data_IF_265334554713
#
_entry.id   IF_265334554713
#
_cell.length_a   1.000
_cell.length_b   1.000
_cell.length_c   1.000
_cell.angle_alpha   90.00
_cell.angle_beta   90.00
_cell.angle_gamma   90.00
#
_symmetry.space_group_name_H-M   'P 1'
#
loop_
_entity.id
_entity.type
_entity.pdbx_description
1 polymer ?
#
# COMPACT_ATOMS: atom_id res chain seq x y z
N UNK A 1 -0.82 11.50 -1.41
CA UNK A 1 -0.76 9.87 -1.21
C UNK A 1 -1.45 10.04 0.05
N UNK A 2 -2.61 8.56 -0.01
CA UNK A 2 -3.57 7.98 0.86
C UNK A 2 -2.64 6.05 1.40
N UNK A 3 -2.77 6.42 2.75
CA UNK A 3 -2.41 4.03 2.40
C UNK A 3 -3.41 4.18 3.54
N UNK A 4 -3.69 3.29 3.60
CA UNK A 4 -4.67 2.44 4.85
C UNK A 4 -3.54 0.77 4.82
N UNK A 5 -3.53 0.71 5.95
CA UNK A 5 -2.95 -0.76 6.18
C UNK A 5 -3.44 -1.36 7.94
N UNK A 6 -4.18 -2.51 7.06
CA UNK A 6 -4.96 -3.61 7.99
C UNK A 6 -3.53 -4.29 8.52
N UNK A 7 -3.98 -4.93 9.92
CA UNK A 7 -2.75 -6.12 10.34
C UNK A 7 -3.60 -7.10 11.46
N UNK A 8 -3.91 -8.33 11.00
CA UNK A 8 -4.50 -9.07 11.99
C UNK A 8 -3.68 -10.16 12.21
N UNK A 9 -4.08 -10.64 13.90
CA UNK A 9 -3.04 -12.04 14.14
C UNK A 9 -4.28 -13.31 14.35
N UNK A 10 -4.04 -14.33 13.76
CA UNK A 10 -4.74 -15.42 14.41
C UNK A 10 -3.64 -16.21 15.40
N UNK A 11 -3.85 -16.86 16.10
CA UNK A 11 -2.92 -17.60 17.30
C UNK A 11 -3.81 -19.00 17.04
N UNK A 12 -3.43 -19.68 16.95
CA UNK A 12 -3.84 -21.02 16.78
C UNK A 12 -2.73 -22.36 17.59
N UNK A 13 -3.24 -23.02 18.62
CA UNK A 13 -2.51 -23.77 19.61
C UNK A 13 -1.19 -22.87 19.66
N UNK A 14 0.24 -23.24 19.15
CA UNK A 14 1.45 -22.79 19.17
C UNK A 14 2.26 -21.89 17.39
N UNK A 15 0.87 -21.68 16.93
CA UNK A 15 1.52 -20.52 15.61
C UNK A 15 1.06 -19.98 15.76
N UNK A 16 1.30 -18.39 15.70
CA UNK A 16 0.93 -17.47 14.94
C UNK A 16 0.74 -17.16 13.59
N UNK A 17 -0.25 -16.71 13.00
CA UNK A 17 -0.23 -16.22 11.77
C UNK A 17 -0.72 -14.43 11.42
N UNK A 18 0.32 -14.16 11.12
CA UNK A 18 0.08 -12.83 10.78
C UNK A 18 -0.58 -12.65 9.52
N UNK A 19 -1.09 -11.61 9.12
CA UNK A 19 -1.71 -10.68 7.93
C UNK A 19 -1.51 -9.53 7.56
N UNK A 20 -0.76 -8.83 7.01
CA UNK A 20 -1.06 -7.56 6.68
C UNK A 20 -1.71 -7.12 5.16
N UNK A 21 -1.99 -6.37 5.54
CA UNK A 21 -3.13 -5.67 3.81
C UNK A 21 -2.43 -4.16 4.13
N UNK A 22 -2.08 -3.92 2.77
CA UNK A 22 -1.92 -2.49 2.68
C UNK A 22 -2.09 -2.20 1.22
N UNK A 23 -3.20 -1.02 1.01
CA UNK A 23 -3.62 0.05 0.15
C UNK A 23 -2.59 1.21 -0.11
N UNK A 24 -2.05 1.82 -0.90
CA UNK A 24 -1.30 2.83 -1.35
C UNK A 24 -2.06 3.38 -2.17
N UNK A 25 -2.33 4.84 -2.51
CA UNK A 25 -3.38 5.19 -3.60
C UNK A 25 -2.02 6.60 -4.14
N UNK A 26 -1.75 7.20 -5.11
CA UNK A 26 -0.78 7.84 -5.31
C UNK A 26 -1.53 8.40 -6.47
N UNK A 27 -1.54 10.12 -6.03
CA UNK A 27 -1.98 10.93 -6.98
C UNK A 27 -1.75 11.80 -7.27
N UNK A 28 -0.50 12.16 -8.85
CA UNK A 28 -0.12 12.72 -9.32
C UNK A 28 -0.47 13.81 -10.68
N UNK A 29 0.01 14.90 -10.23
CA UNK A 29 -1.16 16.16 -10.91
C UNK A 29 0.27 16.51 -11.76
N UNK A 30 0.44 17.02 -13.09
CA UNK A 30 1.53 17.81 -13.74
C UNK A 30 1.12 18.97 -14.65
N UNK A 31 1.50 19.96 -13.79
CA UNK A 31 1.42 21.15 -15.43
C UNK A 31 2.73 21.51 -16.22
N UNK A 32 2.00 21.71 -17.53
CA UNK A 32 3.19 21.95 -18.38
C UNK A 32 2.01 23.45 -19.34
N UNK A 33 2.97 24.30 -18.86
CA UNK A 33 2.71 25.75 -19.99
C UNK A 33 4.22 25.87 -20.43
N UNK A 34 3.59 26.25 -21.94
CA UNK A 34 4.60 26.50 -23.31
C UNK A 34 3.71 28.26 -23.23
N UNK A 35 5.08 28.85 -24.30
CA UNK A 35 4.91 30.45 -24.53
C UNK A 35 4.65 29.98 -25.94
N UNK A 36 3.26 31.01 -26.02
CA UNK A 36 1.97 30.82 -26.82
C UNK A 36 1.05 30.55 -26.42
N UNK A 37 0.92 30.12 -24.92
CA UNK A 37 -0.31 29.61 -24.15
C UNK A 37 -0.86 28.40 -24.73
N UNK A 38 -0.58 27.25 -24.56
CA UNK A 38 -0.90 25.85 -24.12
C UNK A 38 -0.63 25.63 -22.88
N UNK A 39 -2.04 25.26 -22.19
CA UNK A 39 -1.82 24.68 -20.35
C UNK A 39 -2.31 23.18 -20.54
N UNK A 40 -1.24 22.20 -20.72
CA UNK A 40 -1.62 21.03 -20.51
C UNK A 40 -1.51 20.37 -18.97
N UNK A 41 -2.44 20.10 -18.66
CA UNK A 41 -2.77 19.30 -17.00
C UNK A 41 -2.79 17.81 -17.32
N UNK A 42 -1.84 16.62 -16.43
CA UNK A 42 -1.77 15.87 -16.63
C UNK A 42 -2.56 15.16 -15.09
N UNK A 43 -3.72 14.35 -15.07
CA UNK A 43 -3.68 13.69 -13.90
C UNK A 43 -3.16 12.44 -13.90
N UNK A 44 -2.40 11.71 -13.10
CA UNK A 44 -2.14 10.11 -12.74
C UNK A 44 -2.36 9.28 -11.46
N UNK A 45 -3.43 8.47 -11.47
CA UNK A 45 -3.53 7.80 -10.45
C UNK A 45 -3.31 6.72 -10.68
N UNK A 46 -1.98 5.87 -9.44
CA UNK A 46 -1.53 4.64 -8.93
C UNK A 46 -2.03 3.70 -7.58
N UNK A 47 -2.56 2.69 -8.16
CA UNK A 47 -3.36 2.16 -6.79
C UNK A 47 -2.00 0.80 -6.64
N UNK A 48 -1.38 0.71 -5.23
CA UNK A 48 -0.93 -0.22 -5.09
C UNK A 48 -1.39 -0.81 -4.17
N UNK A 49 -1.36 -2.37 -4.14
CA UNK A 49 -2.19 -3.54 -3.00
C UNK A 49 -1.25 -4.49 -2.86
N UNK A 50 -0.87 -4.17 -1.54
CA UNK A 50 0.40 -5.12 -1.07
C UNK A 50 -0.27 -6.00 0.25
N UNK A 51 -0.28 -7.89 0.10
CA UNK A 51 -0.51 -8.50 0.75
C UNK A 51 0.57 -9.29 1.24
N UNK A 52 0.68 -9.49 2.82
CA UNK A 52 1.84 -10.68 3.27
C UNK A 52 0.90 -11.40 4.32
N UNK A 53 1.63 -12.64 4.22
CA UNK A 53 1.36 -13.49 5.23
C UNK A 53 2.21 -14.25 5.48
N UNK A 54 2.66 -14.21 7.38
CA UNK A 54 3.53 -14.63 8.21
C UNK A 54 3.13 -15.31 8.61
N UNK A 55 4.34 -17.09 9.16
CA UNK A 55 3.82 -18.08 10.01
C UNK A 55 4.93 -18.02 11.10
N UNK A 56 4.89 -17.80 12.54
CA UNK A 56 5.49 -18.11 13.25
C UNK A 56 5.60 -18.87 14.19
N UNK A 57 5.96 -19.87 14.95
CA UNK A 57 6.30 -20.66 16.47
C UNK A 57 7.14 -20.55 17.40
N UNK A 58 6.53 -19.80 18.44
CA UNK A 58 7.63 -19.34 19.54
C UNK A 58 8.31 -21.10 19.65
N UNK A 59 9.59 -20.89 19.93
CA UNK A 59 10.68 -21.53 20.00
C UNK A 59 10.93 -21.95 21.29
N UNK A 60 9.89 -23.09 21.99
CA UNK A 60 9.90 -23.37 23.64
C UNK A 60 10.86 -24.78 23.03
N UNK A 61 12.26 -24.51 23.73
CA UNK A 61 12.76 -25.80 23.91
C UNK A 61 12.01 -27.11 24.86
#
# INVERSE_FOLDING_TARGET
>A
MFSLQLQFTVSVYSFSIQFQYSVTVTVTVTVTVTVTVTVTVTVTVAVAVTISVSVSKPLNL
#
